data_IF_323662290712
#
_entry.id   IF_323662290712
#
_cell.length_a   1.000
_cell.length_b   1.000
_cell.length_c   1.000
_cell.angle_alpha   90.00
_cell.angle_beta   90.00
_cell.angle_gamma   90.00
#
_symmetry.space_group_name_H-M   'P 1'
#
loop_
_entity.id
_entity.type
_entity.pdbx_description
1 polymer ?
#
# COMPACT_ATOMS: atom_id res chain seq x y z
N UNK A 1 64.44 -12.45 -20.04
CA UNK A 1 64.03 -11.81 -18.49
C UNK A 1 62.64 -11.47 -18.83
N UNK A 2 61.74 -11.97 -18.20
CA UNK A 2 60.65 -11.34 -17.68
C UNK A 2 60.54 -10.48 -17.35
N UNK A 3 59.79 -9.17 -17.68
CA UNK A 3 59.32 -8.19 -16.57
C UNK A 3 57.93 -8.14 -16.68
N UNK A 4 56.98 -9.13 -15.77
CA UNK A 4 55.91 -9.39 -15.92
C UNK A 4 55.18 -9.55 -14.65
N UNK A 5 56.11 -9.12 -13.51
CA UNK A 5 55.38 -9.09 -11.71
C UNK A 5 54.40 -7.48 -11.88
N UNK A 6 54.83 -6.61 -11.87
CA UNK A 6 53.91 -5.72 -12.00
C UNK A 6 52.54 -4.94 -12.07
N UNK A 7 52.06 -5.69 -13.90
CA UNK A 7 50.89 -5.36 -14.32
C UNK A 7 50.05 -6.28 -13.35
N UNK A 8 50.15 -7.67 -12.46
CA UNK A 8 49.53 -8.51 -11.72
C UNK A 8 49.31 -7.83 -10.98
N UNK A 9 49.93 -6.83 -10.20
CA UNK A 9 49.79 -6.09 -8.89
C UNK A 9 48.47 -5.76 -8.89
N UNK A 10 48.90 -4.33 -10.03
CA UNK A 10 48.38 -3.33 -10.30
C UNK A 10 46.72 -3.53 -10.62
N UNK A 11 46.50 -4.95 -11.23
CA UNK A 11 45.04 -5.32 -11.80
C UNK A 11 43.93 -6.14 -10.74
N UNK A 12 45.03 -6.54 -10.05
CA UNK A 12 44.50 -6.45 -8.25
C UNK A 12 44.24 -5.61 -7.60
N UNK A 13 44.89 -4.65 -7.56
CA UNK A 13 44.31 -3.21 -6.79
C UNK A 13 43.14 -2.57 -7.39
N UNK A 14 43.12 -2.81 -8.52
CA UNK A 14 42.27 -2.06 -9.43
C UNK A 14 40.72 -3.49 -9.43
N UNK A 15 40.91 -4.52 -9.33
CA UNK A 15 39.66 -5.66 -8.78
C UNK A 15 39.09 -5.41 -7.26
N UNK A 16 40.20 -4.86 -6.43
CA UNK A 16 39.62 -4.52 -4.87
C UNK A 16 39.12 -3.29 -4.94
N UNK A 17 39.56 -2.61 -5.76
CA UNK A 17 38.51 -0.91 -5.28
C UNK A 17 37.34 -1.04 -6.36
N UNK A 18 37.10 -2.08 -7.05
CA UNK A 18 35.67 -1.73 -7.65
C UNK A 18 35.20 -2.59 -7.02
N UNK A 19 35.08 -3.25 -5.95
CA UNK A 19 34.32 -4.27 -5.16
C UNK A 19 34.14 -2.94 -3.72
N UNK A 20 35.19 -1.96 -3.61
CA UNK A 20 34.17 -1.02 -2.58
C UNK A 20 33.48 -0.13 -2.75
N UNK A 21 33.32 0.03 -4.30
CA UNK A 21 32.58 0.68 -5.14
C UNK A 21 30.59 0.37 -5.25
N UNK A 22 30.90 -0.87 -4.83
CA UNK A 22 29.49 -1.73 -4.91
C UNK A 22 28.94 -1.46 -4.04
N UNK A 23 29.75 -1.78 -2.78
CA UNK A 23 28.97 -1.81 -0.90
C UNK A 23 27.18 -0.78 -0.95
N UNK A 24 28.24 0.60 -0.71
CA UNK A 24 27.42 1.76 -0.55
C UNK A 24 26.30 1.51 -1.91
N UNK A 25 26.15 1.37 -2.77
CA UNK A 25 24.93 1.44 -3.61
C UNK A 25 23.70 0.75 -3.51
N UNK A 26 24.08 -0.56 -2.78
CA UNK A 26 22.72 -1.05 -2.87
C UNK A 26 21.86 -0.65 -1.25
N UNK A 27 22.98 0.22 -0.32
CA UNK A 27 22.15 0.57 0.92
C UNK A 27 21.27 1.55 0.32
N UNK A 28 21.94 2.68 -0.84
CA UNK A 28 21.65 3.82 -0.93
C UNK A 28 20.02 3.88 -1.71
N UNK A 29 20.54 2.53 -2.39
CA UNK A 29 18.97 2.23 -3.04
C UNK A 29 17.68 1.35 -2.20
N UNK A 30 18.58 0.72 -1.32
CA UNK A 30 17.13 -0.05 -0.19
C UNK A 30 17.05 2.09 0.34
N UNK A 31 17.75 2.66 1.32
CA UNK A 31 17.25 3.64 1.41
C UNK A 31 15.79 4.20 1.10
N UNK A 32 16.36 5.45 -0.47
CA UNK A 32 15.20 5.67 -1.67
C UNK A 32 14.20 4.84 -1.64
N UNK A 33 14.34 3.33 -2.07
CA UNK A 33 13.26 2.36 -1.98
C UNK A 33 12.23 2.62 -0.81
N UNK A 34 12.86 2.27 0.68
CA UNK A 34 12.16 2.23 1.95
C UNK A 34 10.96 3.87 1.98
N UNK A 35 12.33 4.98 1.41
CA UNK A 35 11.03 6.55 1.83
C UNK A 35 10.37 6.31 0.73
N UNK A 36 10.64 5.99 -0.66
CA UNK A 36 9.30 6.11 -1.28
C UNK A 36 7.93 5.22 -0.67
N UNK A 37 8.14 3.72 -0.05
CA UNK A 37 7.41 2.83 0.12
C UNK A 37 6.55 3.56 1.29
N UNK A 38 7.38 4.52 2.29
CA UNK A 38 7.13 4.84 3.02
C UNK A 38 5.74 6.26 2.79
N UNK A 39 6.33 7.25 2.04
CA UNK A 39 5.39 7.96 1.27
C UNK A 39 3.61 7.45 0.87
N UNK A 40 4.23 6.18 -0.13
CA UNK A 40 3.29 5.70 -0.85
C UNK A 40 1.94 4.88 0.27
N UNK A 41 2.89 4.51 1.40
CA UNK A 41 1.63 3.87 2.43
C UNK A 41 1.52 4.97 3.60
N UNK A 42 1.89 5.94 3.64
CA UNK A 42 1.53 7.30 4.27
C UNK A 42 -0.09 7.73 3.49
N UNK A 43 -0.23 7.51 2.36
CA UNK A 43 -0.83 8.24 0.99
C UNK A 43 -2.22 6.92 1.29
N UNK A 44 -1.60 5.62 1.03
CA UNK A 44 -2.87 4.64 0.99
C UNK A 44 -3.59 4.38 2.96
N UNK A 45 -2.77 4.64 4.01
CA UNK A 45 -3.15 4.94 4.95
C UNK A 45 -4.27 6.18 4.85
N UNK A 46 -4.48 7.29 4.64
CA UNK A 46 -5.31 8.07 4.18
C UNK A 46 -6.61 7.43 3.54
N UNK A 47 -6.43 6.65 2.24
CA UNK A 47 -7.18 6.58 1.26
C UNK A 47 -8.35 5.59 2.22
N UNK A 48 -7.46 4.12 3.04
CA UNK A 48 -8.28 3.62 3.82
C UNK A 48 -9.52 4.32 4.90
N UNK A 49 -8.43 4.72 5.36
CA UNK A 49 -9.20 5.98 6.43
C UNK A 49 -10.12 6.44 6.18
N UNK A 50 -10.18 7.19 4.31
CA UNK A 50 -11.19 7.83 3.94
C UNK A 50 -12.26 6.68 3.46
N UNK A 51 -11.86 5.68 2.65
CA UNK A 51 -12.80 4.64 2.39
C UNK A 51 -13.49 3.91 3.81
N UNK A 52 -12.82 3.94 4.96
CA UNK A 52 -13.45 3.36 6.44
C UNK A 52 -14.90 4.44 6.79
N UNK A 53 -14.25 5.92 6.89
CA UNK A 53 -15.50 6.72 7.15
C UNK A 53 -16.59 6.87 6.02
N UNK A 54 -16.21 6.56 4.71
CA UNK A 54 -17.18 7.14 3.67
C UNK A 54 -18.06 5.17 4.02
N UNK A 55 -17.73 4.21 4.15
CA UNK A 55 -19.03 3.06 4.63
C UNK A 55 -19.52 3.05 5.93
N UNK A 56 -18.79 4.06 6.97
CA UNK A 56 -19.23 3.54 8.27
C UNK A 56 -20.78 4.47 8.34
N UNK A 57 -20.98 5.33 7.56
CA UNK A 57 -22.44 6.01 7.80
C UNK A 57 -23.45 5.71 6.93
N UNK A 58 -23.33 4.70 6.05
CA UNK A 58 -23.81 4.03 4.49
C UNK A 58 -25.34 3.49 5.14
N UNK A 59 -25.06 2.45 6.29
CA UNK A 59 -26.53 1.82 7.04
C UNK A 59 -27.50 2.99 7.65
N UNK A 60 -26.73 4.39 8.04
CA UNK A 60 -27.77 4.96 8.95
C UNK A 60 -28.40 5.70 7.64
N UNK A 61 -27.23 6.61 6.69
CA UNK A 61 -27.83 7.25 5.50
C UNK A 61 -29.55 6.52 4.76
N UNK A 62 -28.66 5.39 4.46
CA UNK A 62 -29.56 4.37 3.76
C UNK A 62 -31.19 4.39 4.25
N UNK A 63 -31.43 3.96 5.70
CA UNK A 63 -32.22 3.84 6.32
C UNK A 63 -33.00 4.92 6.51
N UNK A 64 -32.32 5.97 6.67
CA UNK A 64 -32.63 7.20 6.81
C UNK A 64 -33.93 7.50 5.32
N UNK A 65 -32.82 7.44 4.18
CA UNK A 65 -33.47 7.56 2.79
C UNK A 65 -35.08 6.55 2.55
N UNK A 66 -34.99 5.65 3.27
CA UNK A 66 -36.06 4.61 3.14
C UNK A 66 -36.93 4.98 3.56
N UNK A 67 -36.88 5.57 4.65
CA UNK A 67 -38.05 5.78 5.60
C UNK A 67 -38.48 7.02 5.20
N UNK A 68 -37.94 7.90 4.09
CA UNK A 68 -38.41 9.49 3.88
C UNK A 68 -39.07 8.64 2.80
N UNK A 69 -38.72 7.72 1.61
CA UNK A 69 -38.93 7.03 0.41
C UNK A 69 -40.49 6.65 0.57
N UNK A 70 -40.58 5.81 1.78
CA UNK A 70 -41.97 5.17 2.45
C UNK A 70 -41.89 4.04 1.67
N UNK A 71 -40.85 3.58 1.78
CA UNK A 71 -40.79 1.83 0.78
C UNK A 71 -40.92 2.22 -0.35
N UNK A 72 -41.06 3.45 -1.29
CA UNK A 72 -41.04 3.52 -2.66
C UNK A 72 -39.78 4.00 -3.31
N UNK A 73 -39.89 3.81 -4.73
CA UNK A 73 -38.46 4.29 -5.48
C UNK A 73 -38.39 5.42 -5.03
N UNK A 74 -36.78 5.60 -5.00
CA UNK A 74 -36.15 7.01 -4.25
C UNK A 74 -36.71 8.26 -5.68
N UNK A 75 -36.53 9.11 -4.96
CA UNK A 75 -36.19 10.50 -5.46
C UNK A 75 -35.13 10.63 -6.75
N UNK A 76 -35.88 10.91 -8.07
CA UNK A 76 -34.42 11.20 -8.93
C UNK A 76 -32.96 11.92 -8.05
N UNK A 77 -33.36 12.95 -7.06
CA UNK A 77 -32.51 13.70 -6.36
C UNK A 77 -31.62 12.81 -5.24
N UNK A 78 -32.49 12.12 -4.25
CA UNK A 78 -32.25 10.99 -3.69
C UNK A 78 -30.88 9.86 -4.70
N UNK A 79 -31.49 9.84 -5.28
CA UNK A 79 -30.82 8.54 -6.02
C UNK A 79 -29.47 9.28 -6.58
N UNK A 80 -29.41 10.02 -7.29
CA UNK A 80 -27.96 10.87 -7.99
C UNK A 80 -27.25 11.02 -6.87
N UNK A 81 -27.37 11.68 -6.01
CA UNK A 81 -26.91 12.02 -4.90
C UNK A 81 -25.87 10.78 -3.92
N UNK A 82 -26.85 9.64 -3.96
CA UNK A 82 -26.48 8.39 -3.28
C UNK A 82 -25.25 7.17 -4.09
N UNK A 83 -25.46 8.02 -5.79
CA UNK A 83 -24.82 7.32 -6.48
C UNK A 83 -23.57 7.96 -6.77
N UNK A 84 -23.58 9.25 -6.39
CA UNK A 84 -22.36 10.06 -6.29
C UNK A 84 -21.69 9.44 -5.38
N UNK A 85 -22.01 9.15 -3.94
CA UNK A 85 -21.13 8.75 -2.89
C UNK A 85 -20.77 7.19 -3.30
N UNK A 86 -21.63 6.31 -3.99
CA UNK A 86 -20.59 4.83 -4.50
C UNK A 86 -19.80 5.48 -5.35
N UNK A 87 -19.79 6.61 -6.52
CA UNK A 87 -18.38 6.58 -7.06
C UNK A 87 -17.17 7.12 -6.60
N UNK A 88 -17.84 7.71 -5.49
CA UNK A 88 -16.34 8.39 -4.74
C UNK A 88 -15.93 6.94 -4.17
N UNK A 89 -16.42 6.11 -3.18
CA UNK A 89 -15.80 4.56 -2.77
C UNK A 89 -15.51 3.73 -3.80
N UNK A 90 -16.09 4.10 -5.34
CA UNK A 90 -14.95 3.40 -6.32
C UNK A 90 -13.55 4.17 -6.77
N UNK A 91 -13.82 5.27 -6.47
CA UNK A 91 -12.68 6.38 -6.87
C UNK A 91 -11.44 6.05 -5.69
N UNK A 92 -11.91 5.71 -4.12
CA UNK A 92 -10.48 5.66 -3.40
C UNK A 92 -9.99 4.18 -3.24
N UNK A 93 -11.67 3.28 -4.34
CA UNK A 93 -10.93 1.72 -4.12
C UNK A 93 -9.64 1.83 -5.53
N UNK A 94 -9.90 2.77 -6.92
CA UNK A 94 -9.09 2.57 -7.43
C UNK A 94 -7.89 3.37 -6.91
N UNK A 95 -8.08 4.53 -6.50
CA UNK A 95 -6.70 4.90 -5.45
C UNK A 95 -5.64 3.88 -4.98
N UNK A 96 -6.35 3.35 -3.91
CA UNK A 96 -5.75 1.78 -3.44
C UNK A 96 -5.41 1.17 -4.14
N UNK A 97 -6.22 0.41 -5.21
CA UNK A 97 -5.20 0.04 -6.24
C UNK A 97 -3.89 0.53 -7.05
N UNK A 98 -3.67 1.50 -7.28
CA UNK A 98 -2.80 2.42 -7.51
C UNK A 98 -1.99 2.33 -7.06
N UNK A 99 -1.62 2.83 -5.43
CA UNK A 99 -1.27 3.04 -4.81
C UNK A 99 -0.42 1.37 -4.16
N UNK A 100 -1.11 0.37 -4.48
CA UNK A 100 -0.58 -0.68 -3.88
C UNK A 100 -0.14 -1.45 -4.98
N UNK A 101 -0.52 -1.31 -6.27
CA UNK A 101 0.71 -1.91 -7.61
C UNK A 101 2.09 -0.52 -7.25
N UNK A 102 2.09 0.53 -7.23
CA UNK A 102 3.10 0.91 -6.44
C UNK A 102 4.18 0.50 -5.62
N UNK A 103 3.62 -0.04 -4.23
CA UNK A 103 4.01 -0.39 -3.70
C UNK A 103 4.45 -1.85 -3.40
N UNK A 104 3.89 -2.81 -5.08
CA UNK A 104 4.30 -4.42 -5.41
C UNK A 104 5.72 -3.34 -6.06
N UNK A 105 5.60 -2.71 -6.91
CA UNK A 105 7.16 -2.23 -7.52
C UNK A 105 7.97 -2.37 -6.66
N UNK A 106 7.98 -1.62 -5.44
CA UNK A 106 8.93 -1.28 -4.53
C UNK A 106 9.15 -2.52 -4.42
N UNK A 107 8.21 -3.28 -3.32
CA UNK A 107 8.83 -4.41 -2.81
C UNK A 107 9.70 -4.95 -4.19
N UNK A 108 9.19 -5.49 -5.38
CA UNK A 108 10.02 -6.43 -5.94
C UNK A 108 11.58 -5.58 -6.12
N UNK A 109 11.53 -3.98 -6.11
CA UNK A 109 12.83 -3.50 -6.08
C UNK A 109 13.53 -4.02 -4.93
N UNK A 110 12.95 -4.11 -3.39
CA UNK A 110 13.77 -4.29 -2.18
C UNK A 110 14.50 -5.79 -2.77
N UNK A 111 13.33 -6.45 -2.42
CA UNK A 111 13.76 -8.18 -2.96
C UNK A 111 15.06 -7.92 -3.73
N UNK A 112 15.16 -7.61 -4.95
CA UNK A 112 16.54 -7.95 -5.73
C UNK A 112 17.13 -6.79 -5.33
N UNK A 113 17.17 -6.02 -4.68
CA UNK A 113 18.44 -5.16 -3.44
C UNK A 113 18.85 -6.59 -2.50
N UNK A 114 17.82 -7.11 -1.85
CA UNK A 114 18.32 -8.24 -1.10
C UNK A 114 18.66 -9.60 -1.67
N UNK A 115 18.59 -9.67 -3.12
CA UNK A 115 19.20 -11.00 -4.12
C UNK A 115 20.88 -10.46 -4.15
N UNK A 116 21.44 -9.39 -3.99
CA UNK A 116 22.76 -8.96 -4.33
C UNK A 116 23.94 -8.69 -2.86
N UNK A 117 23.52 -9.29 -1.97
CA UNK A 117 24.28 -9.40 -0.67
C UNK A 117 25.53 -8.34 -0.40
N UNK A 118 25.28 -7.33 -0.83
CA UNK A 118 25.98 -6.03 -0.12
C UNK A 118 25.90 -6.10 1.38
N UNK A 119 27.23 -5.82 1.90
CA UNK A 119 27.94 -6.30 3.22
C UNK A 119 27.81 -5.55 4.02
N UNK A 120 26.95 -3.81 3.95
CA UNK A 120 26.38 -3.14 4.53
C UNK A 120 24.72 -2.91 4.77
N UNK A 121 23.99 -3.87 3.81
CA UNK A 121 22.85 -3.84 4.08
C UNK A 121 22.06 -4.73 5.19
N UNK A 122 21.56 -4.80 6.33
CA UNK A 122 20.70 -5.26 6.72
C UNK A 122 19.34 -5.96 5.96
N UNK A 123 19.73 -7.66 5.39
CA UNK A 123 18.79 -7.82 4.56
C UNK A 123 18.04 -8.97 5.74
N UNK A 124 17.97 -9.48 6.79
CA UNK A 124 17.34 -9.57 7.71
C UNK A 124 16.12 -8.82 7.76
N UNK A 125 16.21 -7.34 8.29
CA UNK A 125 15.25 -6.28 8.14
C UNK A 125 14.51 -6.00 6.62
N UNK A 126 15.28 -5.84 5.80
CA UNK A 126 14.22 -5.85 4.43
C UNK A 126 13.62 -6.72 4.10
N UNK A 127 13.98 -8.55 4.32
CA UNK A 127 13.31 -9.13 4.56
C UNK A 127 11.84 -9.25 5.23
N UNK A 128 12.25 -9.02 6.27
CA UNK A 128 10.87 -8.13 7.40
C UNK A 128 10.24 -7.48 6.48
N UNK A 129 10.48 -6.00 6.31
CA UNK A 129 10.03 -5.54 5.85
C UNK A 129 9.43 -5.56 4.24
N UNK A 130 9.80 -6.44 3.52
CA UNK A 130 8.88 -6.86 2.14
C UNK A 130 8.24 -8.37 3.02
N UNK A 131 8.25 -8.89 3.73
CA UNK A 131 7.33 -9.60 4.15
C UNK A 131 5.89 -8.66 4.41
N UNK A 132 6.50 -7.53 5.47
CA UNK A 132 4.91 -6.59 5.36
C UNK A 132 4.40 -6.46 4.79
N UNK A 133 4.90 -5.72 3.67
CA UNK A 133 4.42 -5.25 2.50
C UNK A 133 3.77 -6.37 1.59
N UNK A 134 3.73 -7.83 2.04
CA UNK A 134 3.06 -8.50 1.23
C UNK A 134 1.51 -8.70 1.77
N UNK A 135 1.64 -8.69 3.40
CA UNK A 135 0.65 -8.41 4.21
C UNK A 135 -0.42 -7.41 3.91
N UNK A 136 0.07 -6.01 3.62
CA UNK A 136 -0.82 -4.66 3.00
C UNK A 136 -1.40 -5.62 1.85
N UNK A 137 -0.72 -6.11 0.36
CA UNK A 137 -0.98 -6.36 -0.68
C UNK A 137 -2.41 -7.27 -0.18
N UNK A 138 -2.41 -8.05 0.45
CA UNK A 138 -2.96 -9.38 0.89
C UNK A 138 -4.63 -8.52 1.55
N UNK A 139 -4.58 -7.14 2.73
CA UNK A 139 -5.37 -6.53 3.20
C UNK A 139 -6.10 -5.80 2.06
N UNK A 140 -5.23 -4.83 1.40
CA UNK A 140 -5.88 -4.73 -0.06
C UNK A 140 -6.74 -5.41 -0.83
N UNK A 141 -6.66 -6.72 -1.41
CA UNK A 141 -7.16 -7.32 -2.48
C UNK A 141 -8.64 -8.37 -1.72
N UNK A 142 -8.01 -8.12 -0.32
CA UNK A 142 -9.88 -8.77 0.70
C UNK A 142 -10.79 -7.33 0.57
N UNK A 143 -9.94 -6.46 0.88
CA UNK A 143 -11.06 -4.82 0.59
C UNK A 143 -11.77 -5.07 -1.16
N UNK A 144 -10.75 -5.08 -2.20
CA UNK A 144 -11.00 -4.93 -3.06
C UNK A 144 -12.27 -6.23 -3.64
N UNK A 145 -11.89 -7.66 -2.93
CA UNK A 145 -13.15 -8.53 -2.97
C UNK A 145 -14.54 -8.26 -2.23
N UNK A 146 -14.37 -7.54 -1.29
CA UNK A 146 -15.65 -7.27 -0.81
C UNK A 146 -16.03 -5.68 -1.40
N UNK A 147 -15.70 -4.87 -2.13
CA UNK A 147 -15.91 -3.91 -2.01
C UNK A 147 -16.65 -3.98 -3.65
N UNK A 148 -15.88 -4.99 -4.54
CA UNK A 148 -16.73 -5.14 -5.82
C UNK A 148 -17.71 -5.65 -5.88
N UNK A 149 -18.24 -6.42 -4.71
CA UNK A 149 -19.68 -7.16 -4.26
C UNK A 149 -21.04 -6.24 -4.51
N UNK A 150 -20.16 -5.35 -3.12
CA UNK A 150 -20.88 -4.33 -2.64
C UNK A 150 -21.53 -3.05 -3.06
N UNK A 151 -20.77 -3.00 -4.07
CA UNK A 151 -20.43 -1.55 -4.97
C UNK A 151 -21.71 -2.37 -6.18
N UNK A 152 -21.64 -2.86 -6.44
CA UNK A 152 -23.09 -3.51 -7.43
C UNK A 152 -23.95 -4.02 -6.66
N UNK A 153 -24.64 -4.50 -5.40
CA UNK A 153 -25.24 -4.38 -4.61
C UNK A 153 -26.14 -3.14 -4.22
N UNK A 154 -25.01 -2.12 -3.88
CA UNK A 154 -25.20 -0.65 -3.48
C UNK A 154 -26.50 -0.11 -4.42
N UNK A 155 -25.83 -0.18 -5.55
CA UNK A 155 -25.86 0.10 -6.97
C UNK A 155 -27.56 0.00 -7.60
N UNK A 156 -27.61 -1.73 -7.29
CA UNK A 156 -28.83 -2.27 -7.64
C UNK A 156 -29.88 -1.70 -7.17
N UNK A 157 -29.45 -1.60 -5.59
CA UNK A 157 -30.31 -1.25 -4.41
C UNK A 157 -31.00 0.10 -5.02
N UNK A 158 -30.07 1.56 -5.29
CA UNK A 158 -30.80 2.74 -5.54
C UNK A 158 -31.51 2.54 -7.00
N UNK A 159 -31.01 1.08 -7.91
CA UNK A 159 -31.68 1.28 -9.38
C UNK A 159 -32.91 0.80 -9.39
N UNK A 160 -33.21 -0.07 -8.64
CA UNK A 160 -34.28 -1.17 -8.40
C UNK A 160 -34.25 -1.71 -7.20
N UNK A 161 -35.35 -0.77 -6.19
CA UNK A 161 -35.85 -0.95 -4.58
C UNK A 161 -36.13 -2.69 -4.89
N UNK A 162 -35.28 -3.42 -3.94
CA UNK A 162 -35.95 -4.62 -3.72
C UNK A 162 -37.01 -4.56 -3.23
N UNK A 163 -37.90 -6.18 -2.72
CA UNK A 163 -39.01 -6.35 -2.83
C UNK A 163 -39.01 -6.36 -0.60
N UNK A 164 -37.72 -6.59 -0.78
CA UNK A 164 -37.50 -6.98 0.73
C UNK A 164 -36.31 -6.10 1.22
N UNK A 165 -36.62 -4.69 1.21
CA UNK A 165 -35.27 -3.47 1.33
C UNK A 165 -34.25 -3.70 2.57
N UNK A 166 -35.07 -4.69 3.40
CA UNK A 166 -34.33 -4.50 4.91
C UNK A 166 -33.33 -5.55 5.05
N UNK A 167 -33.64 -6.76 3.92
CA UNK A 167 -32.79 -7.98 4.10
C UNK A 167 -31.82 -7.31 3.07
N UNK A 168 -31.96 -6.54 1.81
CA UNK A 168 -30.51 -6.43 1.32
C UNK A 168 -29.73 -5.37 1.65
N UNK A 169 -30.39 -4.37 2.27
CA UNK A 169 -29.64 -3.24 3.56
C UNK A 169 -28.59 -3.92 4.20
N UNK A 170 -29.40 -4.98 4.73
CA UNK A 170 -28.31 -5.62 5.94
C UNK A 170 -27.25 -6.60 5.55
N UNK A 171 -27.71 -7.15 4.05
CA UNK A 171 -26.35 -7.85 3.22
C UNK A 171 -25.03 -6.55 2.84
N UNK A 172 -25.95 -5.44 2.36
CA UNK A 172 -24.74 -4.53 1.78
C UNK A 172 -24.28 -3.86 3.04
N UNK A 173 -24.93 -3.94 4.27
CA UNK A 173 -24.02 -3.15 5.57
C UNK A 173 -23.08 -4.40 6.31
N UNK A 174 -23.18 -5.56 6.40
CA UNK A 174 -22.24 -6.72 6.43
C UNK A 174 -20.84 -6.49 5.96
N UNK A 175 -21.01 -6.40 4.31
CA UNK A 175 -20.00 -6.25 3.44
C UNK A 175 -19.32 -5.22 3.69
N UNK A 176 -19.82 -3.61 4.17
CA UNK A 176 -19.18 -2.52 4.52
C UNK A 176 -18.48 -2.52 6.16
N UNK A 177 -19.35 -3.08 6.75
CA UNK A 177 -18.61 -3.58 8.20
C UNK A 177 -17.43 -4.69 7.81
N UNK A 178 -17.48 -5.47 7.20
CA UNK A 178 -16.15 -6.38 6.58
C UNK A 178 -15.02 -5.50 6.14
N UNK A 179 -15.43 -4.59 5.05
CA UNK A 179 -14.45 -3.59 4.27
C UNK A 179 -13.69 -2.58 5.46
N UNK A 180 -14.83 -2.19 6.20
CA UNK A 180 -14.07 -1.30 7.36
C UNK A 180 -13.41 -1.97 8.49
N UNK A 181 -13.36 -2.76 9.01
CA UNK A 181 -12.62 -3.71 9.86
C UNK A 181 -11.63 -4.44 8.79
N UNK A 182 -11.33 -4.41 7.69
CA UNK A 182 -10.24 -5.10 6.90
C UNK A 182 -9.33 -3.43 6.94
N UNK A 183 -10.14 -2.50 6.40
CA UNK A 183 -9.00 -1.24 6.44
C UNK A 183 -9.04 -0.50 8.10
N UNK A 184 -9.01 -0.85 8.74
CA UNK A 184 -8.74 -0.61 10.23
C UNK A 184 -7.29 -1.39 10.43
N UNK A 185 -7.52 -2.71 9.58
CA UNK A 185 -6.41 -3.61 9.86
C UNK A 185 -4.94 -3.12 8.85
N UNK A 186 -5.29 -2.96 7.61
CA UNK A 186 -4.33 -2.95 6.89
C UNK A 186 -4.10 -1.01 7.62
N UNK A 187 -4.31 -0.35 7.81
CA UNK A 187 -3.77 1.16 8.51
C UNK A 187 -2.97 0.64 9.93
N UNK A 188 -3.20 -0.37 10.67
CA UNK A 188 -2.62 -1.03 11.36
C UNK A 188 -0.79 -1.88 10.81
N UNK A 189 -1.55 -2.36 10.04
CA UNK A 189 -0.31 -3.14 9.41
C UNK A 189 0.66 -2.59 8.44
N UNK A 190 0.36 -0.88 7.82
CA UNK A 190 0.55 0.21 7.64
C UNK A 190 1.85 0.92 8.44
N UNK A 191 1.26 0.86 9.95
CA UNK A 191 1.44 1.58 10.77
C UNK A 191 2.97 0.97 11.49
N UNK A 192 2.73 -0.61 11.70
CA UNK A 192 3.69 -2.06 11.77
C UNK A 192 4.72 -1.63 10.97
N UNK A 193 4.53 -1.73 9.64
CA UNK A 193 5.79 -1.65 8.39
C UNK A 193 6.06 -0.32 8.56
N UNK A 194 5.72 0.72 8.74
CA UNK A 194 6.33 2.25 8.57
C UNK A 194 7.20 1.89 10.06
N UNK A 195 6.89 1.59 10.94
CA UNK A 195 7.84 1.50 12.51
C UNK A 195 9.28 0.65 11.55
N UNK A 196 9.04 -0.64 11.07
CA UNK A 196 10.25 -1.66 10.54
C UNK A 196 10.90 -0.40 9.51
N UNK A 197 10.26 0.45 8.81
CA UNK A 197 11.50 1.11 7.62
C UNK A 197 12.30 1.97 8.97
N UNK A 198 11.33 2.38 9.22
CA UNK A 198 12.12 3.81 10.27
C UNK A 198 13.22 2.95 11.06
N UNK A 199 13.33 2.15 11.58
CA UNK A 199 14.35 1.38 12.41
C UNK A 199 15.21 1.07 11.68
N UNK A 200 15.19 0.13 10.26
CA UNK A 200 16.64 0.25 9.18
C UNK A 200 16.37 1.80 9.00
N UNK A 201 16.20 2.48 8.56
CA UNK A 201 17.02 3.57 8.45
C UNK A 201 17.87 3.94 9.54
N UNK A 202 17.33 4.09 10.17
CA UNK A 202 18.33 4.30 11.87
C UNK A 202 19.13 3.59 12.32
N UNK A 203 19.21 2.64 11.73
CA UNK A 203 20.33 1.28 12.31
C UNK A 203 21.18 1.37 10.76
N UNK A 204 20.75 1.53 9.64
CA UNK A 204 21.70 1.96 8.81
C UNK A 204 22.79 3.10 8.52
N UNK A 205 24.21 2.87 8.59
CA UNK A 205 25.61 3.23 8.36
C UNK A 205 25.22 4.85 7.71
N UNK A 206 25.54 5.84 8.17
CA UNK A 206 25.47 7.16 7.47
C UNK A 206 26.73 7.15 6.64
N UNK A 207 26.72 7.65 5.54
CA UNK A 207 27.41 7.23 4.46
C UNK A 207 28.44 8.49 5.11
N UNK A 208 30.46 7.50 5.01
CA UNK A 208 31.17 8.89 5.11
C UNK A 208 31.52 10.06 3.64
N UNK A 209 30.88 10.69 4.71
CA UNK A 209 30.93 12.16 3.71
C UNK A 209 32.49 12.09 2.79
N UNK A 210 32.42 12.16 1.67
CA UNK A 210 33.58 12.41 0.68
C UNK A 210 34.41 13.67 0.99
N UNK A 211 35.02 13.58 2.05
CA UNK A 211 35.76 14.39 2.32
C UNK A 211 36.60 14.32 1.67
N UNK A 212 37.41 14.85 0.74
CA UNK A 212 38.58 14.80 -0.11
C UNK A 212 38.38 15.94 -1.60
N UNK A 213 38.77 16.94 -1.13
CA UNK A 213 38.71 18.23 -2.30
C UNK A 213 38.64 19.30 -1.69
N UNK A 214 40.19 19.56 -0.88
CA UNK A 214 40.90 20.75 -0.61
C UNK A 214 42.17 20.10 -0.84
#
# INVERSE_FOLDING_TARGET
>A
MTKKPLLYMSLAAILFLLVGCGITQELDQAKTELNSAKDTMANQKNTYKQLEDSVATFAQDLRADLANSKNKAFSETDKQLNLEKLAHRQELLKELEDQNKTLMQQKKQLIAINKKNGVDVDYDSLKQITNSLAILKSNFEAVESFATVNFEQEEDFYNDLPKDPEAELTMIERGYGSMALIAEEAQANIDYTTKLIKEFLKAAPENPVRENGK
#
